data_IF_330481123425
#
_entry.id   IF_330481123425
#
_cell.length_a   1.000
_cell.length_b   1.000
_cell.length_c   1.000
_cell.angle_alpha   90.00
_cell.angle_beta   90.00
_cell.angle_gamma   90.00
#
_symmetry.space_group_name_H-M   'P 1'
#
loop_
_entity.id
_entity.type
_entity.pdbx_description
1 polymer ?
#
# COMPACT_ATOMS: atom_id res chain seq x y z
N UNK A 1 -9.57 -0.32 -5.36
CA UNK A 1 -9.25 0.07 -3.97
C UNK A 1 -9.04 1.27 -3.96
N UNK A 2 -9.92 2.03 -3.02
CA UNK A 2 -9.31 3.26 -2.33
C UNK A 2 -9.85 3.21 -0.92
N UNK A 3 -9.09 3.35 -0.29
CA UNK A 3 -8.89 3.77 1.49
C UNK A 3 -8.70 5.12 2.14
N UNK A 4 -9.65 5.77 2.49
CA UNK A 4 -9.77 7.06 3.27
C UNK A 4 -9.35 6.99 4.73
N UNK A 5 -8.30 7.34 4.97
CA UNK A 5 -7.99 7.13 6.30
C UNK A 5 -6.94 8.37 6.71
N UNK A 6 -6.99 8.31 8.53
CA UNK A 6 -6.02 9.38 9.31
C UNK A 6 -5.78 8.21 10.15
N UNK A 7 -4.25 9.06 10.42
CA UNK A 7 -3.36 8.57 11.80
C UNK A 7 -3.04 9.42 12.70
N UNK A 8 -2.90 8.96 13.90
CA UNK A 8 -2.53 10.34 14.79
C UNK A 8 -1.55 10.37 15.47
N UNK A 9 -0.71 9.27 14.92
CA UNK A 9 1.05 8.75 14.84
C UNK A 9 1.50 7.97 13.19
N UNK A 10 2.64 8.79 13.13
CA UNK A 10 3.00 8.43 11.81
C UNK A 10 4.79 8.38 11.50
N UNK A 11 5.22 8.67 12.73
CA UNK A 11 6.59 8.24 12.93
C UNK A 11 7.08 6.73 13.66
N UNK A 12 7.17 5.76 13.29
CA UNK A 12 7.77 3.83 13.32
C UNK A 12 6.56 3.68 13.30
N UNK A 13 5.53 3.98 12.42
CA UNK A 13 4.45 3.17 11.71
C UNK A 13 5.04 2.29 10.71
N UNK A 14 3.98 1.27 10.63
CA UNK A 14 4.07 0.53 9.23
C UNK A 14 2.96 0.15 8.77
N UNK A 15 2.53 0.74 7.53
CA UNK A 15 1.92 0.54 6.82
C UNK A 15 1.88 -0.03 5.53
N UNK A 16 0.32 -0.96 5.04
CA UNK A 16 0.29 -1.46 3.64
C UNK A 16 -1.62 -1.04 3.26
N UNK A 17 -1.26 -1.45 1.99
CA UNK A 17 -2.81 -0.60 1.42
C UNK A 17 -2.73 -1.51 0.11
N UNK A 18 -3.47 -2.06 -0.31
CA UNK A 18 -3.78 -3.04 -2.08
C UNK A 18 -4.38 -4.59 -1.59
N UNK A 19 -3.93 -5.36 -2.40
CA UNK A 19 -4.45 -6.69 -2.72
C UNK A 19 -2.95 -7.62 -2.38
N UNK A 20 -3.10 -8.45 -2.07
CA UNK A 20 -2.35 -9.89 -1.46
C UNK A 20 -3.49 -11.16 -1.61
N UNK A 21 -2.54 -12.22 -2.39
CA UNK A 21 -3.32 -13.61 -2.42
C UNK A 21 -2.71 -14.25 -1.19
N UNK A 22 -3.37 -14.64 -0.38
CA UNK A 22 -3.13 -15.52 0.83
C UNK A 22 -3.16 -17.11 0.60
N UNK A 23 -1.92 -17.73 0.44
CA UNK A 23 -1.76 -19.24 0.61
C UNK A 23 -1.86 -19.96 1.57
N UNK A 24 -2.15 -19.14 3.10
CA UNK A 24 -2.31 -19.76 4.41
C UNK A 24 -1.74 -18.73 5.44
N UNK A 25 -2.90 -18.16 6.02
CA UNK A 25 -2.55 -17.51 7.45
C UNK A 25 -1.90 -16.26 7.35
N UNK A 26 -1.93 -15.12 6.70
CA UNK A 26 -1.30 -13.64 7.25
C UNK A 26 -1.83 -13.49 8.58
N UNK A 27 -1.01 -13.71 9.61
CA UNK A 27 -0.93 -12.73 11.04
C UNK A 27 0.09 -11.62 10.95
N UNK A 28 0.93 -11.64 9.78
CA UNK A 28 1.96 -10.29 9.68
C UNK A 28 1.71 -9.22 8.43
N UNK A 29 2.35 -8.54 8.05
CA UNK A 29 2.24 -7.68 7.04
C UNK A 29 3.08 -8.23 5.91
N UNK A 30 3.09 -8.21 4.69
CA UNK A 30 3.33 -8.50 3.33
C UNK A 30 4.90 -8.25 3.04
N UNK A 31 5.33 -7.36 3.48
CA UNK A 31 6.81 -6.98 3.22
C UNK A 31 7.62 -7.15 4.73
N UNK A 32 8.75 -7.47 4.92
CA UNK A 32 9.85 -7.55 5.38
C UNK A 32 10.22 -6.04 5.45
N UNK A 33 11.09 -5.53 4.36
CA UNK A 33 11.99 -4.79 4.07
C UNK A 33 11.33 -3.87 3.14
N UNK A 34 10.97 -2.50 3.31
CA UNK A 34 10.85 -1.54 2.11
C UNK A 34 12.14 -1.17 1.62
N UNK A 35 13.11 -0.94 1.55
CA UNK A 35 14.52 -0.57 1.36
C UNK A 35 14.74 -1.58 0.11
N UNK A 36 14.87 -3.17 0.68
CA UNK A 36 14.92 -4.15 -0.45
C UNK A 36 13.64 -5.31 -0.22
N UNK A 37 12.69 -5.05 -0.83
CA UNK A 37 11.18 -5.76 -0.63
C UNK A 37 11.45 -6.93 -1.50
N UNK A 38 11.08 -7.89 -0.57
CA UNK A 38 11.31 -9.25 -0.56
C UNK A 38 9.68 -9.82 0.21
N UNK A 39 9.24 -10.62 -0.68
CA UNK A 39 7.84 -11.49 0.07
C UNK A 39 8.14 -13.00 0.00
N UNK A 40 8.08 -13.07 1.56
CA UNK A 40 8.94 -14.18 2.17
C UNK A 40 7.80 -14.85 2.79
N UNK A 41 6.93 -14.21 3.21
CA UNK A 41 5.49 -14.55 4.20
C UNK A 41 4.62 -15.68 4.19
N UNK A 42 5.01 -15.98 2.36
CA UNK A 42 3.59 -17.04 2.27
C UNK A 42 3.04 -15.96 1.09
N UNK A 43 3.02 -14.61 0.89
CA UNK A 43 2.23 -14.09 0.10
C UNK A 43 2.57 -14.19 -1.50
N UNK A 44 1.75 -14.39 -2.43
CA UNK A 44 1.61 -14.61 -3.98
C UNK A 44 0.76 -13.34 -3.83
N UNK A 45 1.08 -12.95 -5.13
CA UNK A 45 0.51 -12.02 -5.93
C UNK A 45 0.28 -10.71 -5.43
N UNK A 46 1.30 -9.82 -4.94
CA UNK A 46 1.09 -8.61 -3.93
C UNK A 46 1.22 -7.36 -4.72
N UNK A 47 0.02 -6.38 -4.64
CA UNK A 47 0.03 -5.27 -4.91
C UNK A 47 -0.20 -4.27 -3.90
N UNK A 48 0.58 -3.73 -3.09
CA UNK A 48 0.31 -3.00 -1.78
C UNK A 48 1.53 -1.72 -2.07
N UNK A 49 0.61 -0.57 -1.56
CA UNK A 49 1.27 0.96 -0.91
C UNK A 49 1.74 0.66 0.54
N UNK A 50 2.81 0.76 0.67
CA UNK A 50 3.85 0.17 1.89
C UNK A 50 4.68 1.18 2.42
N UNK A 51 4.55 1.54 3.60
CA UNK A 51 5.59 1.96 3.86
C UNK A 51 5.99 1.66 5.76
N UNK A 52 7.21 1.53 5.83
CA UNK A 52 8.31 1.54 6.99
C UNK A 52 8.91 2.89 7.33
N UNK A 53 8.22 3.23 8.62
CA UNK A 53 8.84 4.37 8.87
C UNK A 53 10.22 3.96 10.02
N UNK A 54 10.61 2.98 10.22
CA UNK A 54 11.89 2.41 11.04
C UNK A 54 12.92 2.44 9.77
N UNK A 55 12.61 2.37 8.49
CA UNK A 55 13.70 1.97 8.01
C UNK A 55 14.65 2.92 7.14
N UNK A 56 15.06 2.82 6.22
CA UNK A 56 16.05 4.17 5.62
C UNK A 56 14.80 4.71 4.95
N UNK A 57 14.50 3.79 3.87
CA UNK A 57 13.20 4.61 2.91
C UNK A 57 12.52 4.77 4.11
N UNK A 58 11.86 6.08 4.70
CA UNK A 58 10.55 6.00 5.35
C UNK A 58 9.34 7.11 4.47
N UNK A 59 9.76 7.19 3.21
CA UNK A 59 8.46 7.48 2.38
C UNK A 59 7.56 6.10 1.83
N UNK A 60 6.79 6.06 1.65
CA UNK A 60 5.53 5.57 1.06
C UNK A 60 6.46 5.08 -0.66
N UNK A 61 6.03 3.70 -0.86
CA UNK A 61 6.15 3.09 -2.04
C UNK A 61 5.17 2.27 -2.68
N UNK A 62 4.68 1.96 -4.05
CA UNK A 62 4.31 0.94 -4.75
C UNK A 62 5.28 -0.61 -4.58
N UNK A 63 4.83 -1.45 -4.24
CA UNK A 63 5.65 -2.70 -4.04
C UNK A 63 4.94 -3.90 -4.87
N UNK A 64 5.38 -4.78 -5.19
CA UNK A 64 4.21 -5.46 -6.83
C UNK A 64 5.25 -6.83 -6.48
N UNK A 65 4.57 -7.66 -6.03
CA UNK A 65 4.97 -9.66 -6.58
C UNK A 65 4.25 -10.15 -7.61
N UNK A 66 5.09 -10.59 -8.93
CA UNK A 66 3.36 -10.62 -9.69
C UNK A 66 3.19 -12.29 -9.58
N UNK A 67 3.84 -12.83 -8.62
CA UNK A 67 3.89 -14.79 -8.69
C UNK A 67 5.51 -15.20 -8.85
N UNK A 68 5.23 -16.78 -8.60
CA UNK A 68 6.98 -16.99 -8.57
C UNK A 68 7.52 -17.01 -9.79
N UNK A 69 7.10 -16.36 -11.02
CA UNK A 69 8.02 -16.15 -12.37
C UNK A 69 8.71 -14.94 -12.02
N UNK A 70 8.37 -13.93 -10.99
CA UNK A 70 8.53 -12.29 -11.21
C UNK A 70 9.24 -11.82 -10.16
N UNK A 71 10.19 -11.05 -10.44
CA UNK A 71 11.09 -10.26 -9.32
C UNK A 71 10.06 -9.44 -8.71
N UNK A 72 10.13 -9.03 -6.97
CA UNK A 72 9.49 -8.23 -6.70
C UNK A 72 9.99 -7.12 -6.81
N UNK A 73 9.27 -6.10 -7.02
CA UNK A 73 9.36 -4.82 -7.66
C UNK A 73 9.35 -3.53 -6.97
N UNK A 74 9.53 -2.44 -7.28
CA UNK A 74 9.27 -1.20 -6.08
C UNK A 74 9.36 0.05 -7.01
N UNK A 75 8.08 0.80 -6.69
CA UNK A 75 8.32 2.07 -7.26
C UNK A 75 7.96 3.18 -5.83
N UNK A 76 8.96 3.90 -5.74
CA UNK A 76 8.89 4.88 -5.24
C UNK A 76 7.99 6.12 -5.13
N UNK A 77 6.97 6.55 -3.82
CA UNK A 77 6.18 7.33 -4.25
C UNK A 77 6.97 8.90 -3.84
N UNK A 78 8.51 8.83 -4.61
CA UNK A 78 9.13 10.12 -4.12
C UNK A 78 9.21 10.30 -2.55
N UNK A 79 9.16 11.51 -2.32
CA UNK A 79 9.32 11.38 -0.83
C UNK A 79 7.96 11.93 0.20
N UNK A 80 7.47 11.48 -0.32
CA UNK A 80 5.94 11.24 0.42
C UNK A 80 5.71 10.50 2.07
N UNK A 81 6.18 11.41 2.52
CA UNK A 81 5.51 10.69 4.32
C UNK A 81 4.38 11.67 4.59
N UNK A 82 3.45 10.74 5.42
CA UNK A 82 1.91 10.99 5.92
C UNK A 82 2.25 12.21 7.23
N UNK A 83 1.68 13.07 6.96
CA UNK A 83 1.28 14.05 8.51
C UNK A 83 0.37 13.31 9.05
N UNK A 84 1.01 13.55 10.77
CA UNK A 84 -0.66 13.06 11.70
C UNK A 84 -1.16 14.24 11.80
N UNK A 85 -2.76 13.17 11.62
CA UNK A 85 -3.95 13.90 11.80
C UNK A 85 -4.35 14.63 10.71
N UNK A 86 -3.72 14.24 9.59
CA UNK A 86 -4.42 14.33 8.04
C UNK A 86 -5.39 13.71 7.78
N UNK A 87 -6.09 13.74 6.88
CA UNK A 87 -6.73 12.60 6.19
C UNK A 87 -5.94 12.06 4.72
N UNK A 88 -5.68 11.39 4.54
CA UNK A 88 -5.27 10.81 3.05
C UNK A 88 -5.92 10.09 2.50
N UNK A 89 -6.42 9.51 1.11
CA UNK A 89 -7.06 9.05 0.19
C UNK A 89 -6.14 7.92 -0.18
N UNK A 90 -5.76 6.94 0.13
CA UNK A 90 -4.83 6.00 -1.13
C UNK A 90 -5.69 5.16 -1.79
N UNK A 91 -5.23 4.82 -3.06
CA UNK A 91 -5.80 4.49 -4.25
C UNK A 91 -4.78 3.18 -4.65
N UNK A 92 -4.87 2.06 -4.93
CA UNK A 92 -4.54 1.18 -5.70
C UNK A 92 -5.43 0.41 -6.79
N UNK A 93 -5.16 0.49 -7.85
CA UNK A 93 -6.15 -0.26 -8.97
C UNK A 93 -5.19 -0.76 -10.08
N UNK A 94 -5.72 -1.75 -10.42
CA UNK A 94 -5.46 -2.71 -11.46
C UNK A 94 -6.31 -2.34 -13.10
N UNK A 95 -5.05 -1.60 -13.63
CA UNK A 95 -5.90 -1.50 -15.17
C UNK A 95 -4.99 -2.37 -16.36
N UNK A 96 -5.84 -3.44 -16.81
CA UNK A 96 -5.37 -4.48 -17.46
C UNK A 96 -4.14 -4.68 -17.03
N UNK A 97 -2.91 -4.27 -17.75
CA UNK A 97 -1.38 -5.18 -17.26
C UNK A 97 -0.79 -3.69 -16.50
N UNK A 98 -1.10 -3.25 -15.65
CA UNK A 98 -0.80 -1.97 -14.90
C UNK A 98 -0.91 -1.62 -13.70
N UNK A 99 -0.45 -1.56 -12.60
CA UNK A 99 -1.00 -1.42 -11.42
C UNK A 99 -0.41 0.16 -11.54
N UNK A 100 -1.78 1.04 -10.37
CA UNK A 100 -1.48 2.29 -10.88
C UNK A 100 -1.73 2.87 -9.13
N UNK A 101 -0.88 3.41 -8.26
CA UNK A 101 -0.82 3.95 -7.10
C UNK A 101 -0.84 5.25 -6.46
N UNK A 102 -1.63 6.03 -6.15
CA UNK A 102 -2.20 7.18 -6.28
C UNK A 102 -2.06 6.99 -4.08
N UNK A 103 -2.05 8.71 -3.87
CA UNK A 103 -2.66 9.27 -2.70
C UNK A 103 -2.74 10.16 -2.79
N UNK A 104 -3.99 10.90 -2.29
CA UNK A 104 -4.65 12.45 -2.40
C UNK A 104 -4.77 12.90 -0.73
N UNK A 105 -4.17 14.09 -0.61
CA UNK A 105 -4.56 14.69 0.41
C UNK A 105 -6.09 14.85 0.03
N UNK A 106 -6.92 14.66 1.29
CA UNK A 106 -8.14 15.00 1.54
C UNK A 106 -8.73 15.31 2.34
N UNK A 107 -7.90 16.02 2.96
CA UNK A 107 -8.27 16.82 4.75
C UNK A 107 -9.65 18.22 4.23
N UNK A 108 -9.27 18.55 2.92
CA UNK A 108 -10.53 19.42 2.23
C UNK A 108 -10.94 18.38 1.52
N UNK A 109 -11.71 17.38 1.50
CA UNK A 109 -12.94 16.17 0.87
C UNK A 109 -13.26 16.99 -0.80
N UNK A 110 -13.90 18.16 -0.79
CA UNK A 110 -14.38 18.67 -2.00
C UNK A 110 -13.19 19.04 -3.26
N UNK A 111 -11.86 19.00 -2.32
CA UNK A 111 -10.87 19.68 -3.24
C UNK A 111 -9.71 18.39 -2.77
N UNK A 112 -9.32 17.54 -3.16
CA UNK A 112 -8.66 16.41 -3.34
C UNK A 112 -7.21 16.68 -4.19
N UNK A 113 -6.22 17.02 -3.40
CA UNK A 113 -4.94 17.02 -3.90
C UNK A 113 -3.88 15.99 -3.82
N UNK A 114 -3.54 15.44 -5.71
CA UNK A 114 -2.26 14.55 -5.61
C UNK A 114 -1.38 14.52 -5.09
N UNK A 115 -0.72 14.29 -3.96
CA UNK A 115 0.20 14.36 -3.42
C UNK A 115 1.55 13.38 -3.86
N UNK A 116 1.02 12.55 -4.16
CA UNK A 116 2.19 11.28 -4.65
C UNK A 116 1.61 10.37 -5.16
N UNK A 117 2.31 9.16 -6.28
CA UNK A 117 1.75 8.43 -6.78
C UNK A 117 3.06 7.47 -7.64
N UNK A 118 2.67 6.49 -8.53
CA UNK A 118 3.93 5.98 -9.34
C UNK A 118 2.72 5.07 -9.88
N UNK A 119 3.47 4.12 -11.15
CA UNK A 119 2.51 2.97 -11.48
C UNK A 119 3.56 2.17 -12.01
N UNK A 120 3.64 0.49 -12.53
CA UNK A 120 4.28 -0.35 -12.58
C UNK A 120 3.93 -1.25 -13.67
N UNK A 121 4.14 -1.73 -14.66
CA UNK A 121 3.44 -2.75 -15.21
C UNK A 121 4.15 -4.17 -15.43
N UNK A 122 3.36 -4.99 -15.99
CA UNK A 122 3.47 -6.10 -16.06
C UNK A 122 4.58 -6.88 -15.99
N UNK A 123 5.81 -6.38 -16.48
CA UNK A 123 7.06 -7.01 -15.84
C UNK A 123 7.27 -7.47 -14.39
N UNK A 124 6.78 -6.93 -13.65
CA UNK A 124 6.86 -6.96 -12.25
C UNK A 124 5.09 -6.89 -11.17
N UNK A 125 3.99 -7.17 -12.27
CA UNK A 125 2.61 -6.89 -11.39
C UNK A 125 1.76 -8.43 -11.93
N UNK A 126 0.62 -8.62 -10.98
CA UNK A 126 -0.32 -9.28 -11.49
C UNK A 126 -1.40 -8.94 -12.42
N UNK A 127 -1.95 -9.78 -13.13
CA UNK A 127 -2.75 -10.52 -14.00
C UNK A 127 -4.45 -9.47 -13.29
N UNK A 128 -5.52 -8.71 -13.99
CA UNK A 128 -6.27 -8.11 -13.74
C UNK A 128 -7.07 -9.79 -14.31
N UNK A 129 -8.05 -10.09 -13.29
CA UNK A 129 -8.89 -10.92 -13.04
C UNK A 129 -8.33 -12.35 -12.18
N UNK A 130 -7.40 -11.77 -11.79
CA UNK A 130 -6.78 -12.60 -10.52
C UNK A 130 -7.51 -12.50 -9.16
N UNK A 131 -7.84 -13.79 -8.53
CA UNK A 131 -8.51 -13.43 -7.27
C UNK A 131 -7.43 -12.74 -6.28
N UNK A 132 -7.58 -11.28 -5.73
CA UNK A 132 -6.54 -11.17 -4.70
C UNK A 132 -7.64 -10.81 -3.15
N UNK A 133 -7.23 -10.85 -2.13
CA UNK A 133 -7.95 -10.20 -1.15
C UNK A 133 -7.31 -9.17 -0.88
N UNK A 134 -8.35 -7.84 -0.87
CA UNK A 134 -8.30 -6.55 -0.39
C UNK A 134 -7.55 -6.83 0.99
N UNK A 135 -6.45 -5.88 1.15
CA UNK A 135 -5.06 -5.41 1.97
C UNK A 135 -5.27 -4.54 2.77
N UNK A 136 -5.33 -4.27 3.90
CA UNK A 136 -5.34 -2.86 4.43
C UNK A 136 -4.79 -3.35 5.87
N UNK A 137 -3.20 -3.15 6.51
CA UNK A 137 -2.77 -3.37 7.62
C UNK A 137 -2.11 -2.03 7.81
N UNK A 138 -2.03 -1.33 9.32
CA UNK A 138 -1.28 -0.73 9.91
C UNK A 138 -1.05 -1.29 11.30
N UNK A 139 0.66 -1.36 11.64
CA UNK A 139 1.12 -2.01 12.26
C UNK A 139 1.78 -0.71 12.63
N UNK A 140 1.83 -0.57 14.52
CA UNK A 140 2.91 0.67 14.86
C UNK A 140 4.17 -0.20 15.71
N UNK A 141 5.33 0.10 15.35
CA UNK A 141 6.38 0.02 16.36
C UNK A 141 6.87 0.38 17.47
N UNK A 142 5.46 1.21 18.07
CA UNK A 142 6.46 2.27 19.12
C UNK A 142 5.83 1.64 20.56
N UNK A 143 5.70 2.42 21.69
CA UNK A 143 5.43 1.50 23.11
C UNK A 143 4.03 2.66 22.94
N UNK A 144 3.88 3.42 22.19
CA UNK A 144 2.67 4.31 22.28
C UNK A 144 1.29 4.09 21.85
N UNK A 145 0.00 4.40 22.39
CA UNK A 145 -1.06 4.44 20.85
C UNK A 145 -1.18 4.83 20.26
N UNK A 146 -1.09 3.71 18.99
CA UNK A 146 -1.71 4.92 17.46
C UNK A 146 -3.48 4.62 17.55
N UNK A 147 -4.35 5.62 16.77
CA UNK A 147 -5.21 6.08 16.41
C UNK A 147 -5.27 5.70 14.91
N UNK A 148 -6.33 4.89 14.44
CA UNK A 148 -6.15 4.98 12.96
C UNK A 148 -7.86 5.16 12.36
N UNK A 149 -8.09 6.35 11.97
CA UNK A 149 -9.11 6.41 11.79
C UNK A 149 -9.77 6.15 9.71
N UNK A 150 -10.66 5.16 9.73
CA UNK A 150 -10.63 4.69 8.49
C UNK A 150 -12.82 6.14 8.50
N UNK A 151 -12.39 6.41 7.16
CA UNK A 151 -13.77 6.68 6.63
C UNK A 151 -14.63 6.35 5.78
N UNK A 152 -14.11 5.54 4.83
CA UNK A 152 -14.46 4.84 4.21
C UNK A 152 -13.33 3.51 3.64
N UNK A 153 -13.94 2.68 3.02
CA UNK A 153 -13.05 1.49 1.99
C UNK A 153 -14.24 1.32 1.17
N UNK A 154 -13.09 1.46 -0.43
CA UNK A 154 -13.98 1.32 -1.52
C UNK A 154 -13.14 0.01 -1.97
N UNK A 155 -14.29 -1.02 -2.86
CA UNK A 155 -13.57 -1.54 -3.87
C UNK A 155 -15.02 -1.08 -5.65
N UNK A 156 -13.62 -1.52 -6.34
CA UNK A 156 -14.32 -1.78 -7.55
C UNK A 156 -13.48 -2.68 -8.72
N UNK A 157 -14.22 -3.42 -10.01
CA UNK A 157 -13.41 -4.30 -10.76
C UNK A 157 -14.56 -3.36 -11.71
N UNK A 158 -13.42 -2.49 -12.71
CA UNK A 158 -14.04 -2.05 -14.06
C UNK A 158 -14.10 -3.24 -15.07
N UNK A 159 -14.96 -3.51 -15.71
CA UNK A 159 -14.68 -4.29 -16.59
C UNK A 159 -13.46 -4.45 -17.63
#
# INVERSE_FOLDING_TARGET
>A
MAVRWRSSVVALTYQELGFTDPLSDYTLPAINDIDTPTITNGAVTVAVQARDASQTLTSMALILDGDATYATSKVNHGTFTPTVDTWYTSIIQTDGDTVLSYIYDTDTAASPTLVSGGFQSKVAGFEGGTLVQPWFFFGNKTSNSAVVDLDFIAYWADR
#
